data_IF_961082882003
#
_entry.id   IF_961082882003
#
_cell.length_a   1.000
_cell.length_b   1.000
_cell.length_c   1.000
_cell.angle_alpha   90.00
_cell.angle_beta   90.00
_cell.angle_gamma   90.00
#
_symmetry.space_group_name_H-M   'P 1'
#
loop_
_entity.id
_entity.type
_entity.pdbx_description
1 polymer ?
#
# COMPACT_ATOMS: atom_id res chain seq x y z
N UNK A 1 -24.31 27.41 -3.53
CA UNK A 1 -24.70 26.82 -3.45
C UNK A 1 -25.05 25.73 -2.61
N UNK A 2 -26.68 25.29 -2.06
CA UNK A 2 -26.51 24.49 -1.45
C UNK A 2 -26.47 23.01 -2.19
N UNK A 3 -25.73 21.95 -1.81
CA UNK A 3 -25.37 20.81 -1.63
C UNK A 3 -26.53 19.59 -2.10
N UNK A 4 -27.50 19.67 -3.15
CA UNK A 4 -28.62 18.96 -2.96
C UNK A 4 -28.34 17.37 -2.52
N UNK A 5 -27.29 17.01 -1.96
CA UNK A 5 -26.54 15.91 -1.78
C UNK A 5 -26.45 15.78 -0.45
N UNK A 6 -26.92 14.54 0.59
CA UNK A 6 -26.39 14.13 1.84
C UNK A 6 -24.81 14.54 1.72
N UNK A 7 -24.63 15.23 3.00
CA UNK A 7 -23.36 15.36 3.39
C UNK A 7 -22.83 14.68 4.75
N UNK A 8 -21.43 14.12 4.51
CA UNK A 8 -21.26 13.01 5.94
C UNK A 8 -19.85 14.19 6.18
N UNK A 9 -19.25 14.00 7.25
CA UNK A 9 -18.02 14.37 7.92
C UNK A 9 -16.98 13.45 7.73
N UNK A 10 -16.22 14.22 7.17
CA UNK A 10 -14.39 13.70 7.32
C UNK A 10 -13.36 14.61 7.71
N UNK A 11 -12.05 13.43 8.14
CA UNK A 11 -10.75 14.20 9.15
C UNK A 11 -10.24 15.25 7.87
N UNK A 12 -9.16 16.45 8.57
CA UNK A 12 -9.02 16.79 7.54
C UNK A 12 -7.80 16.37 6.69
N UNK A 13 -7.29 15.34 7.22
CA UNK A 13 -5.68 14.32 6.39
C UNK A 13 -6.95 13.73 5.23
N UNK A 14 -8.08 13.24 4.94
CA UNK A 14 -9.46 12.86 4.10
C UNK A 14 -9.51 13.90 3.45
N UNK A 15 -9.64 15.48 3.98
CA UNK A 15 -10.32 16.61 3.15
C UNK A 15 -9.28 16.79 1.96
N UNK A 16 -8.01 16.86 2.62
CA UNK A 16 -6.91 17.09 1.86
C UNK A 16 -6.68 16.45 0.57
N UNK A 17 -6.42 14.89 0.85
CA UNK A 17 -6.32 14.05 -0.19
C UNK A 17 -7.41 14.37 -1.30
N UNK A 18 -8.72 13.82 -0.64
CA UNK A 18 -10.21 14.04 -1.77
C UNK A 18 -10.20 15.66 -2.27
N UNK A 19 -9.71 16.81 -1.99
CA UNK A 19 -9.80 17.57 -2.53
C UNK A 19 -8.61 18.07 -3.47
N UNK A 20 -7.37 17.45 -3.23
CA UNK A 20 -6.12 16.98 -4.17
C UNK A 20 -6.69 16.08 -5.29
N UNK A 21 -7.56 14.86 -5.18
CA UNK A 21 -8.12 14.39 -6.16
C UNK A 21 -9.40 15.27 -6.39
N UNK A 22 -9.67 16.47 -6.67
CA UNK A 22 -11.12 17.17 -7.29
C UNK A 22 -12.13 17.11 -6.84
N UNK A 23 -12.36 16.48 -5.26
CA UNK A 23 -13.64 16.78 -4.85
C UNK A 23 -13.84 17.89 -4.47
N UNK A 24 -15.41 17.79 -4.48
CA UNK A 24 -16.02 18.78 -3.60
C UNK A 24 -16.28 18.85 -2.23
N UNK A 25 -15.22 19.12 -1.24
CA UNK A 25 -14.95 19.50 0.15
C UNK A 25 -15.97 20.53 0.78
N UNK A 26 -16.69 20.40 1.77
CA UNK A 26 -17.59 21.69 2.33
C UNK A 26 -16.76 21.52 3.69
N UNK A 27 -16.60 23.51 4.26
CA UNK A 27 -16.48 23.37 5.68
C UNK A 27 -18.03 24.18 6.31
N UNK A 28 -17.98 23.59 7.50
CA UNK A 28 -18.62 23.71 8.42
C UNK A 28 -17.86 25.29 9.12
N UNK A 29 -18.51 26.11 8.87
CA UNK A 29 -17.87 27.65 9.60
C UNK A 29 -19.60 27.88 10.79
N UNK A 30 -19.75 28.54 11.05
CA UNK A 30 -20.65 29.26 12.35
C UNK A 30 -22.25 29.12 11.65
N UNK A 31 -21.61 29.40 10.29
CA UNK A 31 -23.03 29.58 9.70
C UNK A 31 -23.12 28.23 9.77
N UNK A 32 -25.42 27.94 9.78
CA UNK A 32 -25.68 26.52 9.66
C UNK A 32 -25.70 25.77 7.87
N UNK A 33 -25.03 26.47 7.21
CA UNK A 33 -25.00 26.27 5.22
C UNK A 33 -23.50 26.18 5.58
N UNK A 34 -23.58 24.72 4.61
CA UNK A 34 -21.93 24.49 4.18
C UNK A 34 -21.77 25.40 3.48
N UNK A 35 -20.02 25.46 3.49
CA UNK A 35 -19.35 26.48 2.65
C UNK A 35 -18.48 25.76 1.41
N UNK A 36 -18.42 25.61 0.49
CA UNK A 36 -17.42 25.03 -0.65
C UNK A 36 -15.92 25.53 -0.43
N UNK A 37 -15.25 24.45 -0.17
CA UNK A 37 -13.71 24.60 -0.14
C UNK A 37 -13.53 25.34 -1.79
N UNK A 38 -12.70 26.49 -2.25
CA UNK A 38 -12.30 26.46 -3.19
C UNK A 38 -10.70 26.66 -3.37
N UNK A 39 -10.17 27.11 -2.08
CA UNK A 39 -8.40 26.66 -2.15
C UNK A 39 -7.84 25.70 -1.05
N UNK A 40 -6.93 24.97 -1.45
CA UNK A 40 -6.24 23.97 -0.63
C UNK A 40 -5.88 24.54 1.16
N UNK A 41 -5.86 25.55 1.08
CA UNK A 41 -5.46 26.21 2.36
C UNK A 41 -6.25 27.05 2.72
N UNK A 42 -7.72 26.48 2.90
CA UNK A 42 -8.49 26.59 3.50
C UNK A 42 -8.87 25.63 4.35
N UNK A 43 -8.56 24.42 3.79
CA UNK A 43 -8.66 23.11 4.48
C UNK A 43 -7.36 22.97 5.54
N UNK A 44 -5.90 23.68 5.10
CA UNK A 44 -5.12 23.89 5.77
C UNK A 44 -4.52 24.58 7.52
N UNK A 45 -5.92 25.49 7.15
CA UNK A 45 -5.65 26.59 7.91
C UNK A 45 -7.47 26.47 8.88
N UNK A 46 -8.17 25.85 8.47
CA UNK A 46 -9.46 25.63 8.47
C UNK A 46 -9.75 24.73 10.23
N UNK A 47 -11.38 25.21 10.36
CA UNK A 47 -11.54 23.87 11.61
C UNK A 47 -11.93 22.91 11.54
N UNK A 48 -11.81 22.16 12.02
CA UNK A 48 -12.02 20.38 12.09
C UNK A 48 -12.56 19.99 12.03
N UNK A 49 -13.57 20.64 11.20
CA UNK A 49 -14.77 19.93 10.35
C UNK A 49 -15.42 20.32 9.15
N UNK A 50 -14.73 19.16 8.24
CA UNK A 50 -14.96 19.52 7.06
C UNK A 50 -15.64 18.04 6.61
N UNK A 51 -16.79 18.22 5.48
CA UNK A 51 -18.05 17.48 4.91
C UNK A 51 -17.39 17.05 3.12
N UNK A 52 -18.29 16.11 2.70
CA UNK A 52 -18.23 15.60 1.75
C UNK A 52 -19.85 15.09 1.25
N UNK A 53 -19.88 15.14 0.13
CA UNK A 53 -21.44 14.04 -0.43
C UNK A 53 -20.72 13.20 0.11
N UNK A 54 -21.87 12.21 0.74
CA UNK A 54 -21.85 10.72 1.03
C UNK A 54 -21.05 9.97 -0.22
N UNK A 55 -22.25 9.97 -1.46
CA UNK A 55 -21.90 9.52 -2.76
C UNK A 55 -20.42 9.19 -3.40
N UNK A 56 -19.63 10.67 -2.54
CA UNK A 56 -18.15 10.78 -3.21
C UNK A 56 -17.46 9.87 -2.82
N UNK A 57 -17.74 10.04 -0.99
CA UNK A 57 -16.41 8.92 -0.07
C UNK A 57 -17.10 7.67 -0.01
N UNK A 58 -18.06 7.36 -0.63
CA UNK A 58 -18.43 5.90 -1.07
C UNK A 58 -17.60 5.68 -2.20
N UNK A 59 -17.76 6.12 -3.39
CA UNK A 59 -17.05 5.77 -4.23
C UNK A 59 -15.59 5.82 -4.15
N UNK A 60 -15.26 6.65 -3.41
CA UNK A 60 -13.65 6.50 -3.07
C UNK A 60 -13.08 5.44 -2.55
N UNK A 61 -14.21 5.02 -1.40
CA UNK A 61 -14.63 3.78 -0.79
C UNK A 61 -14.34 2.30 -1.39
N UNK A 62 -15.17 2.34 -2.50
CA UNK A 62 -15.21 1.63 -3.21
C UNK A 62 -14.06 1.30 -4.20
N UNK A 63 -13.70 2.30 -4.35
CA UNK A 63 -12.69 2.76 -5.28
C UNK A 63 -11.08 2.32 -4.41
N UNK A 64 -11.09 3.01 -3.33
CA UNK A 64 -9.86 1.89 -2.15
C UNK A 64 -9.88 0.70 -2.28
N UNK A 65 -11.45 0.16 -1.95
CA UNK A 65 -11.69 -1.47 -1.97
C UNK A 65 -10.98 -1.73 -3.29
N UNK A 66 -11.42 -1.70 -4.14
CA UNK A 66 -11.37 -1.93 -5.54
C UNK A 66 -9.81 -2.43 -5.86
N UNK A 67 -8.88 -1.41 -5.07
CA UNK A 67 -7.57 -0.61 -5.90
C UNK A 67 -6.84 -1.86 -4.52
N UNK A 68 -7.50 -1.79 -3.81
CA UNK A 68 -6.78 -3.08 -2.38
C UNK A 68 -6.67 -4.35 -2.46
N UNK A 69 -8.09 -4.95 -3.58
CA UNK A 69 -8.09 -5.74 -3.98
C UNK A 69 -7.01 -6.55 -5.34
N UNK A 70 -6.50 -5.45 -6.19
CA UNK A 70 -5.59 -5.44 -7.19
C UNK A 70 -4.26 -5.81 -6.32
N UNK A 71 -3.80 -6.83 -7.40
CA UNK A 71 -2.53 -7.50 -7.41
C UNK A 71 -1.64 -6.52 -7.02
N UNK A 72 -0.60 -6.34 -6.16
CA UNK A 72 0.39 -5.59 -6.06
C UNK A 72 0.90 -4.96 -7.61
N UNK A 73 1.08 -6.30 -8.27
CA UNK A 73 1.89 -5.48 -9.66
C UNK A 73 0.44 -4.62 -10.63
N UNK A 74 -0.53 -5.10 -10.34
CA UNK A 74 -1.51 -4.24 -11.22
C UNK A 74 -1.71 -3.37 -10.70
N UNK A 75 -1.57 -2.81 -9.69
CA UNK A 75 -1.41 -1.84 -9.00
C UNK A 75 -0.37 -0.60 -9.16
N UNK A 76 0.80 -1.03 -9.42
CA UNK A 76 1.86 -0.49 -9.24
C UNK A 76 1.95 -0.32 -10.93
N UNK A 77 1.78 -1.11 -12.10
CA UNK A 77 1.55 -1.01 -13.67
C UNK A 77 0.56 0.37 -13.84
N UNK A 78 -0.82 0.53 -13.01
CA UNK A 78 -1.76 1.84 -13.34
C UNK A 78 -0.99 2.80 -12.77
N UNK A 79 -0.54 3.12 -11.64
CA UNK A 79 0.42 4.07 -10.81
C UNK A 79 1.31 4.63 -11.43
N UNK A 80 2.15 3.57 -12.27
CA UNK A 80 3.48 4.00 -13.41
C UNK A 80 2.64 4.61 -14.54
N UNK A 81 1.33 3.88 -15.63
CA UNK A 81 0.86 4.60 -16.67
C UNK A 81 0.43 6.13 -15.93
N UNK A 82 -0.26 6.15 -15.21
CA UNK A 82 -0.72 7.33 -14.57
C UNK A 82 0.37 8.35 -14.15
N UNK A 83 1.45 7.99 -14.14
CA UNK A 83 2.63 9.06 -13.42
C UNK A 83 3.06 9.42 -14.88
N UNK A 84 3.32 8.51 -15.89
CA UNK A 84 3.92 8.39 -17.54
C UNK A 84 2.88 9.68 -18.29
N UNK A 85 1.46 9.30 -17.95
CA UNK A 85 0.57 10.29 -18.09
C UNK A 85 1.20 11.90 -18.14
N UNK A 86 0.83 11.85 -16.63
CA UNK A 86 0.99 13.42 -15.68
C UNK A 86 2.53 13.85 -16.36
N UNK A 87 3.24 13.45 -16.22
CA UNK A 87 4.61 13.46 -16.76
C UNK A 87 4.98 14.20 -18.32
N UNK A 88 4.64 13.46 -19.15
CA UNK A 88 4.42 13.54 -20.47
C UNK A 88 3.00 13.90 -21.30
N UNK A 89 2.73 14.61 -20.73
CA UNK A 89 0.90 14.61 -20.90
C UNK A 89 0.56 14.77 -22.75
N UNK A 90 2.06 15.96 -23.15
CA UNK A 90 2.04 16.09 -24.93
C UNK A 90 2.25 14.42 -25.81
N UNK A 91 2.73 13.86 -24.85
CA UNK A 91 2.61 12.17 -25.79
C UNK A 91 2.23 11.49 -25.80
N UNK A 92 1.52 11.44 -24.40
CA UNK A 92 0.38 10.72 -24.36
C UNK A 92 -1.19 10.65 -24.38
N UNK A 93 -1.23 11.23 -25.25
CA UNK A 93 -2.85 11.62 -25.67
C UNK A 93 -3.41 10.44 -26.44
N UNK A 94 -3.00 9.56 -25.74
CA UNK A 94 -3.60 8.20 -26.53
C UNK A 94 -5.33 8.52 -25.75
N UNK A 95 -5.84 6.98 -26.59
CA UNK A 95 -7.15 6.65 -26.36
C UNK A 95 -7.35 5.96 -24.79
N UNK A 96 -7.95 5.96 -24.15
CA UNK A 96 -8.51 4.91 -22.77
C UNK A 96 -8.57 4.00 -23.18
N UNK A 97 -8.39 3.11 -24.26
CA UNK A 97 -7.60 1.49 -24.66
C UNK A 97 -6.82 1.42 -24.99
N UNK A 98 -6.25 2.08 -25.49
CA UNK A 98 -4.58 2.66 -25.65
C UNK A 98 -3.66 2.49 -23.95
N UNK A 99 -4.43 3.26 -23.35
CA UNK A 99 -3.65 3.11 -21.76
C UNK A 99 -4.19 1.58 -20.71
N UNK A 100 -5.45 1.35 -21.30
CA UNK A 100 -5.37 -0.04 -20.67
C UNK A 100 -4.45 -1.05 -20.99
N UNK A 101 -4.16 -1.11 -22.47
CA UNK A 101 -3.33 -1.97 -23.34
C UNK A 101 -1.59 -1.49 -22.75
N UNK A 102 -1.16 -0.32 -22.33
CA UNK A 102 0.07 0.33 -21.67
C UNK A 102 0.06 -0.40 -20.30
N UNK A 103 -1.07 -0.20 -19.60
CA UNK A 103 -1.35 -1.09 -18.32
C UNK A 103 -0.50 -2.30 -18.21
N UNK A 104 -1.06 -3.50 -19.28
CA UNK A 104 -1.36 -4.54 -19.42
C UNK A 104 0.46 -5.10 -19.77
N UNK A 105 0.99 -3.95 -20.64
CA UNK A 105 2.50 -3.97 -20.99
C UNK A 105 3.32 -4.09 -19.85
N UNK A 106 3.23 -3.06 -18.84
CA UNK A 106 3.60 -2.67 -17.87
C UNK A 106 3.57 -3.89 -16.88
N UNK A 107 2.77 -4.35 -16.60
CA UNK A 107 2.32 -5.78 -15.62
C UNK A 107 3.00 -7.11 -16.01
N UNK A 108 3.08 -7.46 -17.81
CA UNK A 108 3.66 -8.29 -18.11
C UNK A 108 5.00 -8.32 -18.37
N UNK A 109 5.46 -6.80 -18.18
CA UNK A 109 7.22 -6.28 -17.97
C UNK A 109 8.18 -6.59 -16.39
N UNK A 110 6.52 -6.24 -15.10
CA UNK A 110 7.25 -6.33 -13.85
C UNK A 110 7.24 -8.30 -13.40
N UNK A 111 5.91 -8.33 -14.33
CA UNK A 111 6.34 -10.35 -14.11
C UNK A 111 7.15 -10.79 -14.70
N UNK A 112 7.64 -10.33 -15.90
CA UNK A 112 8.58 -11.26 -16.18
C UNK A 112 10.07 -10.52 -15.34
N UNK A 113 10.02 -9.61 -14.70
CA UNK A 113 11.31 -9.41 -14.09
C UNK A 113 12.01 -8.42 -15.04
N UNK A 114 11.64 -7.78 -16.27
CA UNK A 114 12.17 -6.84 -17.44
C UNK A 114 11.92 -5.63 -16.88
N UNK A 115 12.23 -5.13 -15.39
CA UNK A 115 12.19 -3.50 -14.99
C UNK A 115 12.85 -2.53 -15.19
N UNK A 116 14.11 -2.86 -16.05
CA UNK A 116 15.19 -1.96 -15.96
C UNK A 116 15.05 -0.89 -17.22
N UNK A 117 13.92 -1.58 -18.10
CA UNK A 117 13.74 0.21 -19.13
C UNK A 117 12.65 1.27 -18.18
N UNK A 118 11.86 0.41 -17.69
CA UNK A 118 11.26 1.23 -16.70
C UNK A 118 11.69 1.80 -15.71
N UNK A 119 13.18 1.33 -14.72
CA UNK A 119 13.42 1.83 -14.05
C UNK A 119 14.49 3.17 -14.51
N UNK A 120 15.29 2.88 -15.37
CA UNK A 120 15.82 3.98 -16.40
C UNK A 120 14.77 4.83 -16.28
N UNK A 121 13.42 4.63 -17.31
CA UNK A 121 12.96 5.94 -17.69
C UNK A 121 12.56 6.83 -15.96
N UNK A 122 12.14 6.29 -15.26
CA UNK A 122 11.84 6.78 -13.56
C UNK A 122 13.19 7.34 -13.32
N UNK A 123 14.33 7.27 -13.62
CA UNK A 123 15.44 7.63 -12.98
C UNK A 123 15.48 9.39 -14.00
N UNK A 124 15.83 9.14 -14.91
CA UNK A 124 15.74 10.11 -16.14
C UNK A 124 14.35 10.97 -15.05
N UNK A 125 13.35 10.89 -15.19
CA UNK A 125 12.02 11.23 -14.34
C UNK A 125 12.47 12.71 -13.01
N UNK A 126 13.08 11.60 -12.29
CA UNK A 126 13.89 11.80 -10.94
C UNK A 126 15.25 12.81 -11.21
N UNK A 127 15.70 13.07 -12.03
CA UNK A 127 16.81 13.59 -12.40
C UNK A 127 16.35 14.88 -13.64
N UNK A 128 15.76 15.02 -14.09
CA UNK A 128 14.97 16.34 -14.83
C UNK A 128 13.64 16.72 -14.65
N UNK A 129 12.98 16.17 -13.50
CA UNK A 129 11.90 16.92 -12.59
C UNK A 129 12.57 17.42 -10.91
N UNK A 130 11.66 18.30 -10.20
CA UNK A 130 11.85 19.06 -9.52
C UNK A 130 10.34 18.61 -8.64
N UNK A 131 10.56 18.92 -6.98
CA UNK A 131 9.23 19.00 -6.31
C UNK A 131 8.36 17.47 -6.39
N UNK A 132 7.07 17.47 -6.48
CA UNK A 132 6.45 16.22 -6.42
C UNK A 132 6.34 15.35 -7.19
N UNK A 133 6.79 15.76 -8.51
CA UNK A 133 7.04 14.97 -9.42
C UNK A 133 8.52 13.79 -9.61
N UNK A 134 9.24 14.55 -9.23
CA UNK A 134 10.91 14.07 -8.82
C UNK A 134 10.98 12.53 -7.96
N UNK A 135 9.90 13.26 -6.73
CA UNK A 135 9.39 12.64 -4.97
C UNK A 135 8.39 11.61 -5.80
N UNK A 136 7.64 11.65 -6.21
CA UNK A 136 6.52 10.56 -6.97
C UNK A 136 7.28 9.40 -7.75
N UNK A 137 8.67 9.95 -9.19
CA UNK A 137 9.38 9.03 -9.17
C UNK A 137 10.41 8.40 -8.72
N UNK A 138 10.59 8.72 -7.72
CA UNK A 138 11.69 8.31 -6.41
C UNK A 138 10.89 7.25 -5.71
N UNK A 139 9.44 6.89 -5.21
CA UNK A 139 8.74 6.35 -4.81
C UNK A 139 8.28 5.18 -5.72
N UNK A 140 8.27 5.39 -6.85
CA UNK A 140 7.84 4.11 -7.92
C UNK A 140 9.06 3.71 -8.11
N UNK A 141 10.36 3.86 -8.50
CA UNK A 141 11.63 3.08 -8.09
C UNK A 141 11.51 2.16 -6.75
N UNK A 142 11.20 2.52 -5.80
CA UNK A 142 11.21 1.87 -4.79
C UNK A 142 10.28 1.14 -4.50
N UNK A 143 8.72 0.95 -5.09
CA UNK A 143 8.20 0.10 -5.00
C UNK A 143 8.30 -0.69 -6.10
N UNK A 144 8.58 -0.31 -7.37
CA UNK A 144 9.09 -1.66 -7.98
C UNK A 144 10.34 -2.06 -7.82
N UNK A 145 11.54 -1.67 -7.20
CA UNK A 145 12.25 -2.70 -6.76
C UNK A 145 11.86 -3.54 -5.44
N UNK A 146 11.32 -2.90 -4.65
CA UNK A 146 10.46 -3.64 -3.32
C UNK A 146 9.67 -4.90 -3.99
N UNK A 147 9.43 -5.13 -5.13
CA UNK A 147 7.96 -5.69 -6.00
C UNK A 147 9.10 -6.86 -6.16
N UNK A 148 9.65 -6.77 -6.93
CA UNK A 148 10.92 -7.37 -7.49
C UNK A 148 11.84 -8.57 -6.41
N UNK A 149 11.84 -7.84 -5.91
CA UNK A 149 12.81 -8.27 -4.33
C UNK A 149 11.42 -9.74 -3.89
N UNK A 150 10.50 -9.39 -3.80
CA UNK A 150 9.64 -10.08 -3.15
C UNK A 150 9.09 -11.05 -4.36
N UNK A 151 9.23 -10.97 -5.40
CA UNK A 151 8.86 -12.01 -6.02
C UNK A 151 9.82 -12.76 -6.74
N UNK A 152 11.03 -12.43 -6.35
CA UNK A 152 12.33 -13.51 -6.29
C UNK A 152 12.65 -14.12 -4.78
N UNK A 153 12.31 -13.40 -3.79
CA UNK A 153 11.56 -13.99 -2.37
C UNK A 153 10.65 -15.43 -2.62
N UNK A 154 9.79 -14.78 -3.40
CA UNK A 154 8.47 -16.10 -3.19
C UNK A 154 8.19 -16.78 -4.64
N UNK A 155 9.43 -16.58 -5.68
CA UNK A 155 9.02 -17.59 -6.67
C UNK A 155 10.44 -18.19 -6.93
N UNK A 156 11.37 -17.82 -6.31
CA UNK A 156 13.68 -18.08 -6.58
C UNK A 156 13.32 -19.96 -6.04
N UNK A 157 13.93 -20.53 -6.54
CA UNK A 157 15.01 -21.50 -6.12
C UNK A 157 15.85 -21.35 -5.42
N UNK A 158 16.30 -20.13 -5.38
CA UNK A 158 17.34 -19.53 -4.20
C UNK A 158 16.99 -19.52 -2.86
N UNK A 159 17.81 -20.06 -1.81
CA UNK A 159 16.83 -19.78 -0.40
C UNK A 159 17.39 -18.39 0.34
N UNK A 160 16.46 -17.37 0.41
CA UNK A 160 16.22 -16.28 0.83
C UNK A 160 15.49 -16.28 2.01
N UNK A 161 15.46 -15.03 2.59
CA UNK A 161 14.82 -14.83 3.92
C UNK A 161 14.31 -13.17 3.40
N UNK A 162 12.97 -13.01 4.13
CA UNK A 162 12.52 -11.55 3.91
C UNK A 162 12.09 -10.93 5.40
N UNK A 163 11.70 -9.89 5.77
CA UNK A 163 11.44 -9.43 6.87
C UNK A 163 10.06 -8.12 6.10
N UNK A 164 9.16 -8.83 7.05
CA UNK A 164 7.51 -7.76 6.52
C UNK A 164 6.86 -7.06 7.89
N UNK A 165 7.06 -5.45 7.58
CA UNK A 165 6.97 -5.08 8.94
C UNK A 165 5.30 -4.32 8.59
N UNK A 166 4.78 -3.80 9.40
CA UNK A 166 3.28 -3.41 9.23
C UNK A 166 3.39 -1.80 9.20
N UNK A 167 2.58 -0.97 8.11
CA UNK A 167 3.21 0.37 7.54
C UNK A 167 1.65 1.05 8.31
N UNK A 168 2.20 2.22 8.88
CA UNK A 168 1.60 3.12 9.86
C UNK A 168 0.28 3.55 9.32
N UNK A 169 -0.34 3.26 7.83
CA UNK A 169 -1.13 3.80 7.56
C UNK A 169 -2.63 3.69 7.49
N UNK A 170 -3.27 2.91 8.44
CA UNK A 170 -4.06 2.42 9.09
C UNK A 170 -4.63 2.53 10.46
N UNK A 171 -5.43 3.50 11.36
CA UNK A 171 -5.36 3.08 12.67
C UNK A 171 -6.25 2.62 12.75
N UNK A 172 -7.60 2.00 12.26
CA UNK A 172 -8.37 1.04 12.58
C UNK A 172 -8.18 -0.23 12.78
N UNK A 173 -6.87 -0.51 11.55
CA UNK A 173 -6.23 -2.39 11.94
C UNK A 173 -4.84 -2.13 12.78
N UNK A 174 -4.81 -1.02 13.27
CA UNK A 174 -2.73 -0.87 13.98
C UNK A 174 -2.93 -2.51 15.10
N UNK A 175 -2.54 -3.35 14.71
CA UNK A 175 -2.09 -4.45 15.47
C UNK A 175 -0.56 -4.71 15.87
N UNK A 176 0.31 -3.52 15.11
CA UNK A 176 1.44 -2.96 15.33
C UNK A 176 1.99 -3.54 17.06
N UNK A 177 2.96 -4.58 17.50
CA UNK A 177 3.54 -4.87 18.85
C UNK A 177 2.51 -5.89 19.22
N UNK A 178 1.21 -6.32 18.83
CA UNK A 178 0.12 -6.83 19.60
C UNK A 178 0.83 -8.41 19.01
N UNK A 179 0.38 -9.29 20.19
CA UNK A 179 0.84 -10.90 20.48
C UNK A 179 -0.63 -11.46 19.36
N UNK A 180 -0.54 -12.64 18.29
CA UNK A 180 -1.17 -13.13 17.61
C UNK A 180 -2.74 -13.80 18.69
N UNK A 181 -2.25 -14.10 19.29
CA UNK A 181 -3.26 -14.33 20.41
C UNK A 181 -4.82 -13.12 20.83
N UNK A 182 -4.01 -11.88 20.93
CA UNK A 182 -4.57 -10.86 20.94
C UNK A 182 -5.51 -10.17 19.51
N UNK A 183 -4.86 -10.00 18.09
CA UNK A 183 -5.05 -9.69 17.17
C UNK A 183 -6.31 -10.90 17.15
N UNK A 184 -6.09 -12.40 17.42
CA UNK A 184 -7.45 -13.12 17.08
C UNK A 184 -8.49 -12.89 18.10
N UNK A 185 -8.45 -12.51 19.31
CA UNK A 185 -9.78 -12.66 20.15
C UNK A 185 -10.47 -10.77 20.00
N UNK A 186 -9.39 -10.00 19.20
CA UNK A 186 -10.38 -9.02 18.89
C UNK A 186 -11.03 -8.63 17.53
N UNK A 187 -10.99 -10.29 16.81
CA UNK A 187 -11.56 -10.18 15.41
C UNK A 187 -10.83 -9.93 14.30
N UNK A 188 -10.08 -9.08 14.99
CA UNK A 188 -8.94 -9.19 13.30
C UNK A 188 -8.11 -9.79 13.30
N UNK A 189 -7.06 -9.80 11.87
CA UNK A 189 -6.35 -11.34 11.29
C UNK A 189 -5.66 -10.13 10.58
N UNK A 190 -4.28 -11.50 10.38
CA UNK A 190 -3.02 -11.15 9.95
C UNK A 190 -3.09 -10.65 8.53
N UNK A 191 -2.86 -9.89 7.80
CA UNK A 191 -3.34 -9.67 6.45
C UNK A 191 -2.21 -9.12 5.73
N UNK A 192 -1.77 -9.99 4.66
CA UNK A 192 -0.21 -9.08 3.29
C UNK A 192 -0.74 -7.85 3.45
N UNK A 193 -0.99 -7.39 3.07
CA UNK A 193 -1.52 -5.71 2.52
C UNK A 193 -1.28 -4.69 3.44
N UNK A 194 -1.11 -5.58 4.86
CA UNK A 194 -1.07 -4.35 6.30
C UNK A 194 0.55 -4.41 6.12
N UNK A 195 1.04 -5.44 5.40
CA UNK A 195 3.27 -5.20 5.74
C UNK A 195 3.52 -4.57 4.49
N UNK A 196 4.73 -3.83 4.61
CA UNK A 196 6.01 -3.55 3.69
C UNK A 196 6.94 -4.63 3.76
N UNK A 197 8.07 -5.37 2.47
CA UNK A 197 8.95 -6.35 2.72
C UNK A 197 9.77 -4.83 2.84
N UNK A 198 10.59 -4.81 3.83
CA UNK A 198 11.81 -3.88 4.61
C UNK A 198 13.23 -4.79 4.00
N UNK A 199 13.24 -5.69 4.40
CA UNK A 199 14.44 -6.55 4.08
C UNK A 199 14.68 -7.83 2.97
N UNK A 200 15.03 -8.37 2.57
CA UNK A 200 15.54 -9.71 1.98
C UNK A 200 17.19 -9.93 1.65
N UNK A 201 17.39 -11.30 2.51
CA UNK A 201 18.93 -11.41 2.17
C UNK A 201 18.72 -13.23 1.79
N UNK A 202 20.14 -13.37 1.32
CA UNK A 202 20.40 -15.30 0.79
C UNK A 202 19.73 -15.75 2.65
N UNK A 203 19.11 -16.79 2.47
CA UNK A 203 19.04 -17.62 3.49
C UNK A 203 20.26 -19.00 3.57
N UNK A 204 20.57 -18.70 5.14
CA UNK A 204 22.15 -19.93 5.08
C UNK A 204 21.83 -20.93 6.60
N UNK A 205 22.57 -21.79 6.63
CA UNK A 205 22.12 -22.90 7.71
C UNK A 205 22.18 -22.27 9.46
N UNK A 206 22.62 -21.13 9.07
CA UNK A 206 22.82 -20.59 10.67
C UNK A 206 21.46 -19.85 10.26
N UNK A 207 20.51 -19.19 9.15
CA UNK A 207 19.56 -18.53 9.60
C UNK A 207 18.26 -19.01 10.01
N UNK A 208 18.53 -19.42 11.68
CA UNK A 208 17.31 -19.95 11.95
C UNK A 208 16.55 -18.45 12.44
N UNK A 209 15.17 -18.68 12.64
CA UNK A 209 13.93 -17.60 13.03
C UNK A 209 14.35 -16.82 14.37
N UNK A 210 15.47 -16.98 15.72
CA UNK A 210 15.97 -17.03 16.36
C UNK A 210 17.34 -16.30 16.18
N UNK A 211 18.00 -16.72 15.37
CA UNK A 211 19.07 -16.06 14.73
C UNK A 211 18.98 -14.84 14.17
N UNK A 212 17.78 -14.79 13.05
CA UNK A 212 17.13 -13.15 12.27
C UNK A 212 16.87 -12.62 13.94
N UNK A 213 16.28 -12.85 14.18
CA UNK A 213 15.44 -12.22 15.67
C UNK A 213 16.74 -11.39 16.08
N UNK A 214 17.55 -12.28 16.54
CA UNK A 214 19.05 -11.42 17.66
C UNK A 214 19.39 -10.48 16.57
N UNK A 215 19.80 -11.23 15.17
CA UNK A 215 20.72 -10.29 14.55
C UNK A 215 19.77 -8.70 14.18
N UNK A 216 18.55 -8.60 13.68
CA UNK A 216 17.79 -7.27 13.79
C UNK A 216 17.73 -6.68 14.48
N UNK A 217 17.86 -6.97 15.88
CA UNK A 217 17.82 -5.97 17.41
C UNK A 217 18.87 -6.58 17.99
N UNK A 218 20.18 -6.93 17.83
CA UNK A 218 21.35 -6.30 18.58
C UNK A 218 22.82 -5.80 17.16
N UNK A 219 22.36 -6.34 16.17
CA UNK A 219 23.89 -5.90 15.20
C UNK A 219 23.09 -6.11 13.80
N UNK A 220 21.88 -4.97 13.67
CA UNK A 220 21.24 -4.43 12.36
C UNK A 220 22.12 -4.51 11.26
N UNK A 221 22.13 -5.01 9.83
CA UNK A 221 22.55 -4.71 8.74
C UNK A 221 22.43 -3.35 8.63
N UNK A 222 23.59 -2.34 8.17
CA UNK A 222 23.33 -1.18 7.72
C UNK A 222 22.78 -0.76 6.56
N UNK A 223 22.42 -1.89 5.45
CA UNK A 223 21.13 -1.65 4.14
C UNK A 223 19.54 -1.76 5.12
N UNK A 224 19.23 -2.06 6.29
CA UNK A 224 18.06 -2.24 7.05
C UNK A 224 17.53 -0.89 7.32
N UNK A 225 16.52 -0.72 6.25
CA UNK A 225 16.07 0.32 7.14
C UNK A 225 14.53 0.57 7.64
N UNK A 226 13.99 -0.75 7.81
CA UNK A 226 12.89 -1.07 9.16
C UNK A 226 13.35 -0.85 10.27
N UNK A 227 12.45 -1.00 11.60
CA UNK A 227 12.75 -0.87 13.00
C UNK A 227 13.28 -2.00 13.37
N UNK A 228 13.79 -2.63 14.42
CA UNK A 228 13.84 -3.14 15.38
C UNK A 228 12.57 -4.65 15.08
N UNK A 229 13.20 -5.65 14.57
CA UNK A 229 12.24 -6.92 14.28
C UNK A 229 11.49 -7.07 15.90
N UNK A 230 10.44 -6.89 16.15
CA UNK A 230 9.39 -6.80 17.20
C UNK A 230 8.47 -7.75 17.14
N UNK A 231 7.86 -7.88 17.97
CA UNK A 231 5.94 -8.51 17.77
C UNK A 231 5.17 -8.18 16.72
N UNK A 232 4.38 -8.82 16.39
CA UNK A 232 3.77 -8.49 14.88
C UNK A 232 4.37 -8.26 13.65
N UNK A 233 5.78 -8.13 13.71
CA UNK A 233 6.44 -8.39 12.13
C UNK A 233 6.26 -9.75 11.61
N UNK A 234 6.84 -10.18 10.45
CA UNK A 234 6.57 -11.21 9.73
C UNK A 234 8.11 -11.41 9.06
N UNK A 235 8.30 -12.77 9.80
CA UNK A 235 9.69 -13.26 9.13
C UNK A 235 9.32 -14.37 8.13
N UNK A 236 9.60 -14.08 6.88
CA UNK A 236 9.19 -14.78 5.67
C UNK A 236 10.67 -15.96 5.35
N UNK A 237 10.70 -17.16 5.21
CA UNK A 237 11.74 -18.11 4.78
C UNK A 237 11.36 -18.99 3.62
N UNK A 238 12.29 -18.52 2.64
CA UNK A 238 11.64 -19.65 1.82
C UNK A 238 13.53 -20.46 1.53
N UNK A 239 13.42 -21.80 1.85
CA UNK A 239 14.67 -23.00 1.79
C UNK A 239 14.74 -23.39 0.02
N UNK A 240 13.90 -22.73 -0.67
CA UNK A 240 13.83 -23.37 -2.49
C UNK A 240 13.08 -24.50 -2.68
N UNK A 241 12.17 -24.86 -1.44
CA UNK A 241 10.94 -25.83 -1.39
C UNK A 241 10.17 -25.67 -1.17
N UNK A 242 10.38 -24.78 -0.44
CA UNK A 242 8.73 -23.97 0.52
C UNK A 242 9.06 -22.55 1.03
N UNK A 243 8.02 -22.26 1.25
CA UNK A 243 8.09 -20.92 1.67
C UNK A 243 6.73 -21.15 2.95
N UNK A 244 7.78 -20.44 4.15
CA UNK A 244 6.74 -20.54 5.26
C UNK A 244 6.75 -19.03 5.70
N UNK A 245 5.78 -18.44 5.97
CA UNK A 245 5.23 -16.94 6.96
C UNK A 245 5.44 -16.79 8.41
N UNK A 246 5.98 -16.57 9.21
CA UNK A 246 5.78 -16.60 10.96
C UNK A 246 6.11 -15.38 11.02
N UNK A 247 4.92 -14.96 12.01
CA UNK A 247 4.70 -13.91 12.54
C UNK A 247 5.80 -14.03 13.81
N UNK A 248 6.34 -13.04 14.32
CA UNK A 248 7.06 -12.70 15.57
C UNK A 248 5.99 -12.18 16.74
N UNK A 249 5.64 -13.53 17.50
CA UNK A 249 4.89 -13.57 18.62
C UNK A 249 5.69 -13.11 19.87
N UNK A 250 4.87 -12.80 21.03
CA UNK A 250 5.66 -12.57 22.41
C UNK A 250 6.46 -13.37 23.06
N UNK A 251 6.12 -14.57 22.53
CA UNK A 251 7.07 -16.01 23.03
C UNK A 251 7.41 -16.75 21.60
N UNK A 252 8.43 -16.33 21.23
CA UNK A 252 8.81 -17.00 19.98
C UNK A 252 8.33 -16.78 18.56
N UNK A 253 7.71 -17.82 17.82
CA UNK A 253 6.85 -17.51 16.44
C UNK A 253 5.81 -18.38 16.23
N UNK A 254 5.00 -17.79 15.62
CA UNK A 254 3.82 -18.36 15.36
C UNK A 254 3.65 -18.62 13.38
N UNK A 255 3.54 -19.59 13.07
CA UNK A 255 3.69 -19.67 11.55
C UNK A 255 1.86 -19.56 10.97
N UNK A 256 2.13 -18.58 9.61
CA UNK A 256 0.88 -18.30 9.27
C UNK A 256 0.65 -18.40 7.81
N UNK A 257 -0.25 -19.88 7.50
CA UNK A 257 -0.10 -20.69 6.24
C UNK A 257 -0.81 -20.00 5.27
N UNK A 258 -1.62 -18.83 5.94
CA UNK A 258 -2.66 -17.89 4.79
C UNK A 258 -1.92 -16.70 4.53
N UNK A 259 -0.93 -16.23 4.82
CA UNK A 259 -0.63 -15.29 4.13
C UNK A 259 -0.22 -14.38 2.83
N UNK A 260 0.06 -15.47 2.30
CA UNK A 260 0.08 -14.95 0.42
C UNK A 260 -0.93 -15.45 -0.23
N UNK A 261 -2.41 -16.30 0.36
CA UNK A 261 -3.00 -16.52 -0.35
C UNK A 261 -4.20 -14.87 -0.66
N UNK A 262 -4.10 -15.41 -1.62
CA UNK A 262 -5.26 -14.17 -2.16
C UNK A 262 -6.85 -14.59 -1.28
N UNK A 263 -7.41 -13.09 -0.62
CA UNK A 263 -8.38 -13.66 -0.68
C UNK A 263 -9.49 -13.97 -1.26
N UNK A 264 -10.37 -15.33 -1.63
CA UNK A 264 -11.64 -15.20 -1.89
C UNK A 264 -12.49 -14.48 -0.87
N UNK A 265 -13.16 -13.28 -1.10
CA UNK A 265 -14.19 -12.74 -0.65
C UNK A 265 -15.41 -13.20 -0.13
N UNK A 266 -15.73 -13.42 0.36
CA UNK A 266 -17.31 -14.68 0.05
C UNK A 266 -18.26 -13.17 0.43
N UNK A 267 -18.76 -12.94 -1.26
CA UNK A 267 -19.75 -12.53 -1.75
C UNK A 267 -21.20 -13.07 -0.85
N UNK A 268 -21.06 -13.79 -0.37
CA UNK A 268 -22.54 -14.60 0.54
C UNK A 268 -22.93 -13.92 1.31
N UNK A 269 -22.19 -13.47 2.00
CA UNK A 269 -22.37 -12.80 3.67
C UNK A 269 -23.48 -11.64 3.21
N UNK A 270 -23.16 -10.92 2.20
CA UNK A 270 -24.35 -9.81 2.11
C UNK A 270 -25.34 -9.79 1.66
N UNK A 271 -25.56 -11.08 0.87
CA UNK A 271 -27.21 -11.07 0.24
C UNK A 271 -28.15 -11.78 1.58
N UNK A 272 -27.69 -12.31 2.84
CA UNK A 272 -28.45 -12.61 3.78
C UNK A 272 -29.05 -11.42 4.80
N UNK A 273 -28.36 -10.12 5.00
CA UNK A 273 -28.93 -9.45 5.34
C UNK A 273 -30.48 -8.31 4.99
N UNK A 274 -30.23 -8.59 3.99
CA UNK A 274 -31.81 -7.60 2.87
C UNK A 274 -32.69 -8.44 2.80
N UNK A 275 -32.62 -9.62 3.31
CA UNK A 275 -34.63 -10.48 3.13
C UNK A 275 -35.17 -10.44 4.54
#
# INVERSE_FOLDING_TARGET
ARPDAALTVISREQALRLFDEGKQIYLIRISPWPVLVTEREEIERGSDYFQIAKEDLEKDKQKAMENSEKAPVEKLAADLDDFAFDFDFYHYKDSVEDREQAVEVLKEQIQAGDIQPIREWLQVAVEESEGEFAEKAAELITRLDALVKEQKLLSGSEKQFGIYQITARDQEHDYRFMNLDFVTRHGMEVNRADYELVYTAPLTEKDTLEAIYERFNIQRPADFTGHSLSVSDVVVLNDGKSIKACYVDSIGFAELPDFFKERKMDLKKETLLNE
#
